data_IF_534953709406
#
_entry.id   IF_534953709406
#
_cell.length_a   1.000
_cell.length_b   1.000
_cell.length_c   1.000
_cell.angle_alpha   90.00
_cell.angle_beta   90.00
_cell.angle_gamma   90.00
#
_symmetry.space_group_name_H-M   'P 1'
#
loop_
_entity.id
_entity.type
_entity.pdbx_description
1 polymer ?
#
# COMPACT_ATOMS: atom_id res chain seq x y z
N UNK A 1 23.40 -8.87 27.73
CA UNK A 1 24.74 -9.42 27.05
C UNK A 1 24.38 -10.81 26.89
N UNK A 2 24.69 -11.57 26.11
CA UNK A 2 24.54 -13.67 25.66
C UNK A 2 25.83 -13.53 25.83
N UNK A 3 26.06 -14.48 26.67
CA UNK A 3 27.50 -15.64 26.89
C UNK A 3 27.54 -16.47 25.99
N UNK A 4 28.32 -16.69 25.05
CA UNK A 4 28.69 -17.80 24.29
C UNK A 4 28.89 -19.09 25.12
N UNK A 5 28.36 -20.10 25.34
CA UNK A 5 28.67 -21.00 25.77
C UNK A 5 30.44 -21.97 25.06
N UNK A 6 31.17 -22.70 25.84
CA UNK A 6 32.40 -22.57 25.54
C UNK A 6 32.21 -23.71 24.29
N UNK A 7 33.48 -23.94 23.08
CA UNK A 7 33.19 -24.49 22.08
C UNK A 7 33.97 -25.81 22.49
N UNK A 8 33.45 -26.76 21.96
CA UNK A 8 34.34 -28.40 22.90
C UNK A 8 34.98 -28.47 21.67
N UNK A 9 36.28 -29.12 21.78
CA UNK A 9 37.65 -29.73 21.89
C UNK A 9 37.37 -31.07 20.99
N UNK A 10 37.06 -30.70 19.69
CA UNK A 10 37.44 -31.64 18.75
C UNK A 10 38.28 -31.56 17.98
N UNK A 11 39.25 -31.88 17.11
CA UNK A 11 40.10 -32.23 15.77
C UNK A 11 38.92 -32.70 14.65
N UNK A 12 38.40 -31.62 13.86
CA UNK A 12 37.54 -31.86 12.58
C UNK A 12 37.31 -30.43 12.25
N UNK A 13 37.06 -30.91 11.15
CA UNK A 13 36.37 -29.34 10.13
C UNK A 13 35.25 -29.08 11.18
N UNK A 14 35.84 -27.59 11.57
CA UNK A 14 34.68 -26.84 12.46
C UNK A 14 33.67 -26.40 11.71
N UNK A 15 32.34 -27.51 12.46
CA UNK A 15 31.34 -26.66 11.95
C UNK A 15 31.00 -25.60 12.85
N UNK A 16 30.45 -24.11 12.16
CA UNK A 16 30.62 -22.98 12.95
C UNK A 16 28.87 -23.35 13.77
N UNK A 17 28.85 -23.77 15.02
CA UNK A 17 28.36 -23.87 15.65
C UNK A 17 26.85 -22.63 15.30
N UNK A 18 26.19 -22.71 15.08
CA UNK A 18 24.88 -21.50 15.04
C UNK A 18 24.18 -21.09 16.66
N UNK A 19 24.38 -20.32 17.04
CA UNK A 19 23.95 -19.95 18.77
C UNK A 19 22.58 -20.00 18.70
N UNK A 20 22.22 -19.99 17.68
CA UNK A 20 20.62 -20.20 17.60
C UNK A 20 20.14 -21.50 17.42
N UNK A 21 19.18 -21.68 17.69
CA UNK A 21 18.63 -22.92 17.17
C UNK A 21 17.48 -22.77 16.52
N UNK A 22 16.77 -24.09 15.40
CA UNK A 22 15.83 -23.79 14.63
C UNK A 22 15.49 -24.77 14.99
N UNK A 23 13.47 -25.00 14.32
CA UNK A 23 13.15 -26.11 13.97
C UNK A 23 12.00 -25.65 13.40
N UNK A 24 11.83 -26.44 11.85
CA UNK A 24 11.28 -25.91 10.53
C UNK A 24 11.03 -27.38 9.84
N UNK A 25 10.50 -27.41 8.73
CA UNK A 25 10.58 -28.46 8.02
C UNK A 25 11.82 -29.33 7.63
N UNK A 26 13.14 -28.79 7.75
CA UNK A 26 13.99 -29.44 7.30
C UNK A 26 15.14 -29.71 8.13
N UNK A 27 14.26 -29.58 9.08
CA UNK A 27 15.54 -30.31 10.42
C UNK A 27 15.00 -29.73 11.76
N UNK A 28 16.15 -30.13 12.95
CA UNK A 28 15.68 -29.70 14.51
C UNK A 28 17.29 -29.76 14.76
N UNK A 29 17.42 -28.22 15.26
CA UNK A 29 18.93 -28.44 15.66
C UNK A 29 18.85 -27.41 17.16
N UNK A 30 17.75 -27.76 18.12
CA UNK A 30 16.66 -26.43 19.04
C UNK A 30 18.06 -26.93 20.91
N UNK A 31 18.63 -25.86 20.88
CA UNK A 31 19.69 -25.74 21.82
C UNK A 31 19.08 -25.33 23.54
N UNK A 32 17.78 -25.46 23.57
CA UNK A 32 17.23 -24.93 24.72
C UNK A 32 16.97 -23.38 25.48
N UNK A 33 18.40 -22.63 24.47
CA UNK A 33 18.33 -21.42 24.79
C UNK A 33 17.52 -20.32 24.06
N UNK A 34 18.37 -20.30 22.92
CA UNK A 34 17.57 -19.27 21.93
C UNK A 34 17.14 -20.21 20.88
N UNK A 35 15.88 -20.59 20.65
CA UNK A 35 15.43 -20.94 19.49
C UNK A 35 14.41 -20.34 18.69
N UNK A 36 14.31 -21.02 17.49
CA UNK A 36 13.03 -20.39 16.43
C UNK A 36 12.40 -21.22 16.26
N UNK A 37 11.11 -21.51 16.32
CA UNK A 37 10.74 -22.84 15.82
C UNK A 37 9.19 -22.14 14.71
N UNK A 38 8.93 -22.94 14.14
CA UNK A 38 7.59 -22.43 12.88
C UNK A 38 6.46 -23.44 13.72
N UNK A 39 5.20 -22.36 14.24
CA UNK A 39 4.93 -22.41 15.05
C UNK A 39 4.00 -24.63 15.13
N UNK A 40 3.87 -24.77 12.65
CA UNK A 40 3.59 -25.87 12.67
C UNK A 40 4.01 -27.68 13.04
N UNK A 41 5.70 -26.97 13.11
CA UNK A 41 6.73 -27.75 13.79
C UNK A 41 6.72 -27.93 15.36
N UNK A 42 6.52 -27.20 15.93
CA UNK A 42 5.87 -27.63 17.58
C UNK A 42 4.56 -28.45 17.81
N UNK A 43 3.94 -28.78 16.85
CA UNK A 43 2.91 -30.43 17.04
C UNK A 43 3.47 -31.27 16.60
N UNK A 44 2.92 -32.56 17.03
CA UNK A 44 2.79 -33.59 16.49
C UNK A 44 1.94 -34.18 16.48
N UNK A 45 0.98 -34.42 15.36
CA UNK A 45 -0.37 -34.25 15.04
C UNK A 45 -1.24 -33.47 15.93
N UNK A 46 -2.28 -33.70 16.23
CA UNK A 46 -2.83 -32.80 17.52
C UNK A 46 -2.19 -32.35 18.62
N UNK A 47 -0.95 -33.25 19.19
CA UNK A 47 -0.03 -32.91 20.83
C UNK A 47 0.84 -31.82 20.29
N UNK A 48 1.07 -31.43 21.29
CA UNK A 48 1.77 -30.22 21.42
C UNK A 48 3.14 -31.11 22.31
N UNK A 49 4.32 -30.65 21.12
CA UNK A 49 5.96 -31.23 21.55
C UNK A 49 6.35 -31.11 23.20
N UNK A 50 6.83 -31.73 24.08
CA UNK A 50 7.62 -31.59 24.92
C UNK A 50 7.97 -30.24 25.41
N UNK A 51 9.24 -30.02 24.33
CA UNK A 51 10.38 -28.98 24.41
C UNK A 51 9.44 -27.35 24.34
N UNK A 52 8.19 -27.24 24.42
CA UNK A 52 7.07 -26.02 24.00
C UNK A 52 7.40 -26.03 25.58
N UNK A 53 6.98 -25.93 26.67
CA UNK A 53 7.34 -25.97 27.83
C UNK A 53 8.44 -25.96 28.63
N UNK A 54 9.61 -25.73 27.84
CA UNK A 54 10.94 -25.82 29.04
C UNK A 54 11.56 -24.48 28.57
N UNK A 55 10.70 -23.17 27.97
CA UNK A 55 11.70 -21.99 28.08
C UNK A 55 10.62 -21.12 28.75
N UNK A 56 11.43 -20.09 29.52
CA UNK A 56 10.89 -19.54 30.43
C UNK A 56 10.10 -18.16 29.71
N UNK A 57 10.76 -17.88 28.68
CA UNK A 57 10.29 -16.94 27.96
C UNK A 57 9.89 -17.34 26.67
N UNK A 58 8.90 -16.81 25.84
CA UNK A 58 8.18 -17.44 24.37
C UNK A 58 7.75 -15.69 23.86
N UNK A 59 8.14 -15.65 22.22
CA UNK A 59 7.70 -14.85 21.79
C UNK A 59 6.90 -14.98 20.42
N UNK A 60 6.53 -14.68 20.15
CA UNK A 60 5.45 -14.88 19.23
C UNK A 60 5.30 -13.77 18.20
N UNK A 61 6.01 -13.82 16.97
CA UNK A 61 5.60 -12.85 16.10
C UNK A 61 4.60 -13.14 15.28
N UNK A 62 3.68 -11.87 14.72
CA UNK A 62 2.91 -12.19 13.68
C UNK A 62 1.63 -12.69 14.69
N UNK A 63 1.49 -12.28 16.32
CA UNK A 63 0.49 -13.07 16.67
C UNK A 63 -0.78 -12.72 16.04
N UNK A 64 -1.30 -11.81 15.89
CA UNK A 64 -2.95 -12.06 14.85
C UNK A 64 -2.95 -13.08 14.11
N UNK A 65 -1.75 -14.10 14.18
CA UNK A 65 -2.64 -15.51 13.47
C UNK A 65 -2.98 -16.11 14.84
N UNK A 66 -3.09 -15.85 15.83
CA UNK A 66 -3.14 -16.67 17.09
C UNK A 66 -4.47 -17.71 17.34
N UNK A 67 -5.55 -16.37 16.74
CA UNK A 67 -6.57 -17.04 16.62
C UNK A 67 -6.95 -18.31 15.98
N UNK A 68 -5.90 -19.02 15.21
CA UNK A 68 -5.92 -20.68 14.08
C UNK A 68 -5.92 -21.68 15.36
N UNK A 69 -6.79 -22.76 15.46
CA UNK A 69 -6.46 -23.61 16.34
C UNK A 69 -4.96 -24.42 16.52
N UNK A 70 -4.38 -24.09 15.84
CA UNK A 70 -3.01 -24.69 15.41
C UNK A 70 -1.97 -23.67 16.72
N UNK A 71 -2.26 -22.69 16.58
CA UNK A 71 -1.75 -21.56 17.34
C UNK A 71 -1.96 -21.48 18.68
N UNK A 72 -3.71 -21.48 18.92
CA UNK A 72 -4.08 -21.72 20.56
C UNK A 72 -3.52 -22.58 20.78
N UNK A 73 -3.65 -23.75 20.30
CA UNK A 73 -3.24 -25.35 20.71
C UNK A 73 -1.53 -25.40 21.56
N UNK A 74 -0.97 -24.80 20.43
CA UNK A 74 0.81 -24.62 21.05
C UNK A 74 0.71 -23.41 21.82
N UNK A 75 0.21 -22.89 22.57
CA UNK A 75 0.24 -21.35 23.37
C UNK A 75 -0.42 -21.69 24.70
N UNK A 76 -1.42 -23.18 24.64
CA UNK A 76 -1.57 -23.44 25.93
C UNK A 76 -0.82 -24.87 26.13
N UNK A 77 0.32 -25.19 25.75
CA UNK A 77 1.44 -25.93 25.90
C UNK A 77 2.37 -25.33 26.30
N UNK A 78 2.60 -23.90 26.39
CA UNK A 78 3.52 -23.05 26.74
C UNK A 78 3.37 -23.35 28.18
N UNK A 79 4.64 -22.83 29.34
CA UNK A 79 4.58 -23.07 30.74
C UNK A 79 5.73 -21.67 30.48
N UNK A 80 5.84 -20.79 29.88
CA UNK A 80 6.94 -19.51 30.11
C UNK A 80 6.16 -18.40 30.94
N UNK A 81 7.04 -18.19 32.19
CA UNK A 81 6.59 -17.13 32.45
C UNK A 81 6.20 -15.73 32.16
N UNK A 82 6.37 -15.30 30.91
CA UNK A 82 6.39 -14.25 29.90
C UNK A 82 6.24 -14.72 28.61
N UNK A 83 5.16 -14.57 28.26
CA UNK A 83 4.82 -14.65 26.08
C UNK A 83 4.34 -13.03 25.79
N UNK A 84 5.34 -12.94 25.06
CA UNK A 84 5.23 -11.54 24.25
C UNK A 84 4.44 -11.90 22.96
N UNK A 85 3.74 -11.05 22.59
CA UNK A 85 2.90 -11.27 21.11
C UNK A 85 3.42 -9.86 20.35
N UNK A 86 4.00 -10.30 18.87
CA UNK A 86 4.36 -9.30 18.25
C UNK A 86 3.65 -9.06 17.35
N UNK A 87 3.04 -8.25 16.21
CA UNK A 87 1.94 -7.44 15.17
C UNK A 87 2.06 -6.29 14.88
N UNK A 88 2.41 -6.36 13.19
CA UNK A 88 2.13 -4.68 12.63
C UNK A 88 0.59 -4.74 12.97
N UNK A 89 -0.36 -5.42 13.38
CA UNK A 89 -1.65 -5.30 12.69
C UNK A 89 -2.43 -5.96 13.82
N UNK A 90 -2.42 -5.26 15.36
CA UNK A 90 -2.96 -5.68 16.19
C UNK A 90 -4.53 -6.16 16.01
N UNK A 91 -5.44 -5.21 15.37
CA UNK A 91 -6.65 -5.07 15.18
C UNK A 91 -7.24 -6.16 13.83
N UNK A 92 -8.05 -7.27 14.19
CA UNK A 92 -8.47 -7.77 13.10
C UNK A 92 -9.77 -7.47 12.22
N UNK A 93 -10.21 -8.12 10.45
CA UNK A 93 -11.89 -7.84 10.31
C UNK A 93 -12.72 -8.32 10.60
N UNK A 94 -11.73 -9.67 11.36
CA UNK A 94 -13.00 -10.81 11.70
C UNK A 94 -13.54 -10.77 13.20
N UNK A 95 -13.02 -9.11 13.87
CA UNK A 95 -13.37 -9.24 15.41
C UNK A 95 -12.86 -10.25 16.67
N UNK A 96 -11.92 -11.09 16.24
CA UNK A 96 -10.98 -12.61 17.09
C UNK A 96 -9.93 -11.91 17.85
N UNK A 97 -9.77 -10.63 17.95
CA UNK A 97 -8.92 -10.05 18.94
C UNK A 97 -8.77 -10.25 19.91
N UNK A 98 -9.87 -10.56 20.56
CA UNK A 98 -10.18 -10.58 22.05
C UNK A 98 -9.22 -12.60 22.30
N UNK A 99 -8.77 -13.27 21.56
CA UNK A 99 -7.90 -14.30 21.72
C UNK A 99 -6.92 -13.99 21.81
N UNK A 100 -6.60 -13.08 20.59
CA UNK A 100 -4.69 -12.51 21.02
C UNK A 100 -4.43 -11.82 22.52
N UNK A 101 -5.28 -11.37 22.87
CA UNK A 101 -5.32 -10.83 24.46
C UNK A 101 -5.41 -11.51 25.35
N UNK A 102 -6.12 -12.87 25.07
CA UNK A 102 -6.18 -13.74 26.11
C UNK A 102 -5.38 -14.96 26.64
N UNK A 103 -4.35 -15.04 24.67
CA UNK A 103 -3.10 -15.64 25.04
C UNK A 103 -1.94 -14.89 25.18
N UNK A 104 -1.76 -13.46 24.58
CA UNK A 104 -0.60 -12.99 24.83
C UNK A 104 -0.58 -11.52 25.62
N UNK A 105 -1.57 -11.13 26.30
CA UNK A 105 -1.81 -10.27 27.28
C UNK A 105 -2.37 -9.20 26.75
N UNK A 106 -2.61 -7.89 27.30
CA UNK A 106 -2.79 -6.37 26.60
C UNK A 106 -1.71 -5.81 26.00
N UNK A 107 -2.05 -4.64 24.75
CA UNK A 107 -1.48 -4.15 24.16
C UNK A 107 -0.69 -3.62 25.16
N UNK A 108 0.78 -3.50 25.40
CA UNK A 108 1.80 -3.12 26.32
C UNK A 108 2.98 -1.93 25.63
N UNK A 109 2.97 -1.79 24.48
CA UNK A 109 4.13 -1.31 23.44
C UNK A 109 3.17 -0.67 22.32
N UNK A 110 2.91 -0.05 22.22
CA UNK A 110 2.72 0.74 20.88
C UNK A 110 3.64 1.48 19.83
N UNK A 111 4.34 0.71 18.96
CA UNK A 111 5.37 2.25 18.36
C UNK A 111 4.06 3.33 17.49
N UNK A 112 4.66 4.42 17.84
CA UNK A 112 4.39 5.63 16.93
C UNK A 112 4.51 5.43 15.66
N UNK A 113 4.06 4.98 14.38
CA UNK A 113 4.59 5.11 12.95
C UNK A 113 5.29 6.66 12.95
N UNK A 114 4.79 7.53 13.47
CA UNK A 114 5.27 9.45 12.87
C UNK A 114 6.58 9.35 13.46
N UNK A 115 6.62 8.61 15.16
CA UNK A 115 7.92 9.24 15.67
C UNK A 115 9.31 7.98 15.01
N UNK A 116 8.74 7.12 14.19
CA UNK A 116 9.49 6.13 13.41
C UNK A 116 10.08 6.70 12.43
N UNK A 117 8.90 7.27 11.50
CA UNK A 117 9.12 8.41 10.63
C UNK A 117 9.75 9.45 10.55
N UNK A 118 10.23 10.41 11.76
CA UNK A 118 10.82 11.30 11.92
C UNK A 118 12.28 10.81 12.50
N UNK A 119 12.67 9.59 12.96
CA UNK A 119 13.75 8.82 13.22
C UNK A 119 14.56 8.56 11.83
N UNK A 120 13.61 8.38 10.34
CA UNK A 120 14.50 8.02 9.29
C UNK A 120 14.92 8.82 8.32
N UNK A 121 16.09 9.20 7.30
CA UNK A 121 16.36 9.94 7.56
C UNK A 121 16.25 10.21 5.74
N UNK A 122 15.18 9.34 5.18
CA UNK A 122 14.86 9.43 3.42
C UNK A 122 13.34 10.19 3.31
N UNK A 123 13.16 10.41 2.62
CA UNK A 123 11.70 10.97 1.76
C UNK A 123 10.97 9.80 1.52
N UNK A 124 9.26 10.24 1.59
CA UNK A 124 8.68 9.17 0.84
C UNK A 124 7.45 9.75 0.23
N UNK A 125 7.66 8.94 -0.99
CA UNK A 125 6.89 9.73 -2.18
C UNK A 125 5.56 8.81 -2.45
N UNK A 126 4.64 9.15 -3.22
CA UNK A 126 3.66 7.88 -3.55
C UNK A 126 3.36 9.02 -5.00
N UNK A 127 3.21 7.93 -6.24
CA UNK A 127 3.16 8.24 -7.03
C UNK A 127 2.10 7.56 -7.74
N UNK A 128 0.86 8.03 -7.72
CA UNK A 128 -0.54 8.03 -8.59
C UNK A 128 -0.49 7.95 -9.97
N UNK A 129 -0.71 6.38 -9.92
CA UNK A 129 -0.65 6.48 -11.84
C UNK A 129 -1.75 6.04 -12.53
N UNK A 130 -2.98 6.62 -12.90
CA UNK A 130 -4.47 6.66 -13.38
C UNK A 130 -4.38 5.57 -14.69
N UNK A 131 -4.95 4.83 -14.71
CA UNK A 131 -5.03 3.92 -16.05
C UNK A 131 -6.46 4.33 -16.63
N UNK A 132 -6.30 3.88 -17.86
CA UNK A 132 -7.60 3.55 -18.84
C UNK A 132 -8.01 2.54 -18.92
N UNK A 133 -7.93 1.79 -17.68
CA UNK A 133 -8.57 0.00 -18.29
C UNK A 133 -9.81 0.31 -17.93
N UNK A 134 -10.60 -1.01 -18.65
CA UNK A 134 -12.49 -0.97 -18.83
C UNK A 134 -12.74 -2.21 -18.59
N UNK A 135 -13.19 -2.54 -17.96
CA UNK A 135 -13.81 -4.45 -17.83
C UNK A 135 -14.99 -4.13 -19.42
N UNK A 136 -14.77 -4.95 -20.10
CA UNK A 136 -16.16 -5.23 -21.15
C UNK A 136 -17.15 -5.90 -20.95
N UNK A 137 -17.32 -6.35 -19.02
CA UNK A 137 -18.77 -6.86 -18.99
C UNK A 137 -19.02 -6.06 -17.91
N UNK A 138 -20.78 -5.47 -18.38
CA UNK A 138 -21.72 -4.90 -17.42
C UNK A 138 -22.22 -5.61 -16.22
N UNK A 139 -21.75 -6.88 -16.08
CA UNK A 139 -21.94 -7.85 -14.92
C UNK A 139 -20.78 -7.74 -13.81
N UNK A 140 -21.37 -8.11 -12.73
CA UNK A 140 -20.87 -8.13 -11.21
C UNK A 140 -19.66 -9.46 -11.18
N UNK A 141 -18.21 -8.50 -11.56
CA UNK A 141 -17.36 -9.71 -12.26
C UNK A 141 -16.80 -10.08 -10.46
N UNK A 142 -16.72 -11.38 -10.41
CA UNK A 142 -15.52 -11.95 -9.45
C UNK A 142 -14.52 -11.09 -9.22
N UNK A 143 -13.32 -10.62 -8.34
CA UNK A 143 -12.07 -10.04 -7.90
C UNK A 143 -11.33 -10.93 -8.73
N UNK A 144 -11.43 -12.33 -8.70
CA UNK A 144 -10.31 -13.48 -9.27
C UNK A 144 -10.38 -12.48 -10.82
N UNK A 145 -11.74 -12.30 -11.34
CA UNK A 145 -11.85 -12.27 -12.82
C UNK A 145 -10.91 -11.19 -13.39
N UNK A 146 -11.30 -9.77 -12.77
CA UNK A 146 -11.04 -8.57 -12.31
C UNK A 146 -9.45 -8.46 -12.35
N UNK A 147 -9.34 -8.91 -11.71
CA UNK A 147 -7.38 -9.39 -11.24
C UNK A 147 -6.75 -10.26 -12.56
N UNK A 148 -7.64 -10.99 -13.71
CA UNK A 148 -6.68 -11.52 -14.35
C UNK A 148 -6.59 -10.53 -15.54
N UNK A 149 -8.25 -10.14 -15.88
CA UNK A 149 -8.04 -9.10 -16.63
C UNK A 149 -7.28 -8.03 -16.50
N UNK A 150 -7.37 -7.25 -15.36
CA UNK A 150 -5.77 -6.53 -14.94
C UNK A 150 -4.44 -7.02 -15.75
N UNK A 151 -4.34 -7.62 -15.48
CA UNK A 151 -2.74 -8.86 -15.31
C UNK A 151 -2.62 -8.88 -17.33
N UNK A 152 -3.53 -8.75 -17.75
CA UNK A 152 -3.90 -9.10 -19.30
C UNK A 152 -3.60 -8.03 -19.75
N UNK A 153 -4.12 -6.80 -19.40
CA UNK A 153 -3.88 -5.79 -20.40
C UNK A 153 -2.91 -5.23 -20.50
N UNK A 154 -2.57 -4.97 -21.78
CA UNK A 154 -1.20 -4.65 -22.81
C UNK A 154 -1.03 -3.11 -22.43
N UNK A 155 -1.80 -2.01 -22.71
CA UNK A 155 -1.79 -0.74 -22.63
C UNK A 155 -0.91 -0.87 -21.02
N UNK A 156 -2.26 -1.21 -19.78
CA UNK A 156 -1.74 -1.00 -18.37
C UNK A 156 -0.28 -1.62 -18.19
N UNK A 157 -0.17 -3.02 -18.47
CA UNK A 157 1.29 -4.03 -18.55
C UNK A 157 2.44 -2.82 -18.70
N UNK A 158 2.46 -2.19 -20.18
CA UNK A 158 3.05 -0.91 -20.80
C UNK A 158 3.48 -0.20 -20.29
N UNK A 159 2.64 0.36 -19.17
CA UNK A 159 2.54 1.76 -18.61
C UNK A 159 3.53 1.18 -17.43
N UNK A 160 3.33 0.39 -16.87
CA UNK A 160 4.27 -0.53 -15.73
C UNK A 160 5.51 -0.41 -16.19
N UNK A 161 5.68 -1.40 -17.01
CA UNK A 161 7.29 -1.39 -17.93
C UNK A 161 7.84 -0.36 -18.15
N UNK A 162 7.12 0.46 -18.45
CA UNK A 162 8.46 1.73 -18.94
C UNK A 162 8.28 2.69 -17.67
N UNK A 163 7.41 2.69 -16.86
CA UNK A 163 7.39 3.52 -15.42
C UNK A 163 8.73 2.48 -14.56
N UNK A 164 8.81 1.34 -14.45
CA UNK A 164 10.03 0.71 -14.08
C UNK A 164 11.31 0.70 -14.59
N UNK A 165 11.28 0.98 -16.40
CA UNK A 165 12.53 1.39 -17.15
C UNK A 165 13.07 2.58 -16.44
N UNK A 166 12.02 3.88 -16.66
CA UNK A 166 12.46 5.03 -16.08
C UNK A 166 12.92 5.00 -14.74
N UNK A 167 12.57 4.20 -13.89
CA UNK A 167 13.34 4.11 -12.48
C UNK A 167 14.34 3.73 -12.26
N UNK A 168 14.95 2.45 -13.01
CA UNK A 168 15.80 1.76 -13.30
C UNK A 168 17.11 2.71 -13.87
N UNK A 169 16.69 3.64 -15.00
CA UNK A 169 17.34 4.46 -15.94
C UNK A 169 18.18 5.60 -14.50
N UNK A 170 17.24 5.73 -13.78
CA UNK A 170 17.09 7.37 -12.64
C UNK A 170 18.24 6.31 -11.60
N UNK A 171 18.77 5.10 -11.79
CA UNK A 171 19.83 4.41 -10.83
C UNK A 171 18.62 3.62 -9.44
N UNK A 172 17.66 3.86 -9.81
CA UNK A 172 16.61 3.00 -8.74
C UNK A 172 16.74 1.30 -8.66
N UNK A 173 16.23 1.00 -7.33
CA UNK A 173 16.40 -0.75 -7.33
C UNK A 173 14.74 -1.08 -6.60
N UNK A 174 14.21 -1.25 -8.32
CA UNK A 174 12.58 -1.44 -7.97
C UNK A 174 11.87 -2.87 -7.50
N UNK A 175 11.37 -2.41 -6.80
CA UNK A 175 10.25 -4.13 -6.84
C UNK A 175 9.18 -4.04 -7.13
N UNK A 176 8.32 -4.89 -7.79
CA UNK A 176 6.91 -5.22 -8.53
C UNK A 176 6.19 -5.85 -8.18
N UNK A 177 5.22 -5.59 -7.77
CA UNK A 177 4.18 -6.75 -6.67
C UNK A 177 2.97 -7.06 -7.19
N UNK A 178 2.68 -8.37 -7.54
CA UNK A 178 1.60 -8.50 -8.14
C UNK A 178 0.94 -9.80 -7.35
N UNK A 179 -0.53 -10.13 -7.24
CA UNK A 179 -0.75 -11.09 -7.04
C UNK A 179 -0.69 -12.79 -7.60
N UNK A 180 -0.42 -12.85 -9.03
CA UNK A 180 -0.66 -13.57 -9.94
C UNK A 180 0.92 -14.06 -10.43
N UNK A 181 1.05 -15.24 -10.86
CA UNK A 181 2.58 -16.25 -11.20
C UNK A 181 2.79 -15.36 -12.57
N UNK A 182 1.59 -15.95 -13.25
CA UNK A 182 1.63 -15.71 -14.87
C UNK A 182 1.40 -14.37 -14.76
N UNK A 183 1.41 -13.03 -14.37
CA UNK A 183 1.81 -11.99 -14.51
C UNK A 183 2.82 -11.41 -14.40
N UNK A 184 3.13 -12.14 -12.89
CA UNK A 184 5.24 -12.11 -12.70
C UNK A 184 5.67 -12.38 -14.26
N UNK A 185 5.58 -13.51 -14.75
CA UNK A 185 6.07 -14.08 -15.95
C UNK A 185 6.19 -13.30 -17.00
N UNK A 186 5.40 -12.33 -17.43
CA UNK A 186 4.49 -11.44 -17.94
C UNK A 186 5.77 -10.47 -18.35
N UNK A 187 5.32 -9.62 -16.96
CA UNK A 187 5.95 -8.29 -16.95
C UNK A 187 7.53 -8.56 -16.69
N UNK A 188 8.12 -9.54 -15.98
CA UNK A 188 9.44 -9.83 -16.63
C UNK A 188 9.81 -10.38 -17.51
N UNK A 189 9.01 -10.94 -18.69
CA UNK A 189 9.78 -11.07 -20.07
C UNK A 189 9.63 -10.05 -20.42
N UNK A 190 8.62 -9.01 -20.68
CA UNK A 190 9.03 -7.82 -21.20
C UNK A 190 10.00 -6.82 -20.67
N UNK A 191 10.43 -6.68 -19.07
CA UNK A 191 11.92 -6.47 -18.87
C UNK A 191 13.03 -6.93 -19.00
N UNK A 192 13.03 -8.18 -19.26
CA UNK A 192 14.24 -8.38 -19.77
C UNK A 192 14.82 -8.37 -21.18
N UNK A 193 14.05 -7.52 -21.97
CA UNK A 193 14.41 -6.19 -23.13
C UNK A 193 15.32 -5.81 -23.09
N UNK A 194 14.87 -5.05 -21.90
CA UNK A 194 15.33 -3.60 -21.43
C UNK A 194 16.34 -3.29 -20.28
N UNK A 195 16.77 -4.38 -18.88
CA UNK A 195 16.86 -4.24 -17.79
C UNK A 195 17.99 -6.05 -17.63
N UNK A 196 19.31 -5.28 -17.50
CA UNK A 196 20.00 -6.46 -16.84
C UNK A 196 19.60 -7.44 -16.36
N UNK A 197 19.22 -7.29 -15.27
CA UNK A 197 18.48 -8.03 -14.10
C UNK A 197 17.41 -7.74 -13.64
N UNK A 198 16.82 -9.21 -14.24
CA UNK A 198 15.42 -8.95 -13.93
C UNK A 198 15.23 -10.48 -12.99
N UNK A 199 14.68 -10.19 -11.58
CA UNK A 199 14.77 -11.13 -10.98
C UNK A 199 13.51 -11.77 -10.70
N UNK A 200 12.93 -12.76 -10.90
CA UNK A 200 11.25 -13.62 -10.38
C UNK A 200 11.47 -13.87 -8.77
N UNK A 201 10.55 -13.45 -8.15
CA UNK A 201 9.66 -14.32 -6.87
C UNK A 201 8.57 -14.75 -6.68
N UNK A 202 8.28 -15.69 -7.30
CA UNK A 202 6.77 -16.46 -6.56
C UNK A 202 6.71 -17.41 -5.67
N UNK A 203 7.54 -17.65 -5.29
CA UNK A 203 7.19 -18.45 -3.66
C UNK A 203 7.44 -19.94 -4.22
N UNK A 204 6.67 -20.31 -5.00
CA UNK A 204 6.73 -22.09 -5.69
C UNK A 204 8.28 -22.54 -5.92
N UNK A 205 9.02 -22.19 -5.34
CA UNK A 205 10.87 -22.93 -5.57
C UNK A 205 10.91 -23.49 -4.52
N UNK A 206 11.93 -24.85 -5.12
CA UNK A 206 12.64 -25.19 -3.66
C UNK A 206 13.72 -24.40 -2.52
N UNK A 207 13.58 -25.09 -1.90
CA UNK A 207 14.31 -24.52 -0.47
C UNK A 207 15.99 -24.23 -1.31
N UNK A 208 16.25 -25.02 -2.18
CA UNK A 208 17.88 -24.80 -3.13
C UNK A 208 17.75 -23.65 -4.02
N UNK A 209 16.60 -23.72 -4.85
CA UNK A 209 16.12 -22.88 -5.63
C UNK A 209 16.17 -20.78 -4.98
N UNK A 210 15.73 -20.99 -3.87
CA UNK A 210 15.75 -19.94 -2.84
C UNK A 210 16.99 -19.38 -2.32
N UNK A 211 18.04 -20.38 -2.16
CA UNK A 211 18.72 -20.34 -1.54
C UNK A 211 19.87 -19.75 -2.86
N UNK A 212 19.87 -20.35 -4.22
CA UNK A 212 20.48 -19.47 -5.02
C UNK A 212 20.31 -18.11 -5.35
N UNK A 213 18.92 -18.36 -5.70
CA UNK A 213 18.24 -17.11 -5.27
C UNK A 213 19.24 -15.96 -5.10
N UNK A 214 18.96 -16.07 -3.48
CA UNK A 214 19.73 -15.03 -2.59
C UNK A 214 20.66 -14.72 -2.50
N UNK A 215 22.29 -16.13 -2.57
CA UNK A 215 23.27 -15.84 -3.82
C UNK A 215 23.39 -15.05 -5.04
N UNK A 216 22.54 -15.45 -5.75
CA UNK A 216 22.43 -14.76 -6.96
C UNK A 216 22.30 -13.47 -6.60
N UNK A 217 21.80 -12.68 -5.84
CA UNK A 217 21.04 -11.45 -5.41
C UNK A 217 22.32 -10.70 -4.81
N UNK A 218 23.23 -11.35 -3.75
CA UNK A 218 24.32 -10.70 -3.59
C UNK A 218 25.50 -10.68 -4.41
N UNK A 219 26.03 -11.25 -5.41
CA UNK A 219 26.52 -11.36 -6.29
C UNK A 219 26.22 -10.18 -7.43
N UNK A 220 25.45 -9.65 -7.50
CA UNK A 220 24.96 -8.59 -8.55
C UNK A 220 25.60 -7.22 -7.76
N UNK A 221 26.35 -6.52 -8.82
CA UNK A 221 26.88 -5.33 -8.16
C UNK A 221 26.04 -4.35 -7.60
N UNK A 222 26.64 -3.76 -6.22
CA UNK A 222 25.55 -2.61 -5.43
C UNK A 222 25.43 -1.29 -6.46
N UNK A 223 25.78 -1.27 -7.99
CA UNK A 223 25.23 -0.11 -8.22
C UNK A 223 24.49 -0.68 -9.65
N UNK A 224 24.90 -2.02 -10.14
CA UNK A 224 24.55 -2.99 -11.41
C UNK A 224 22.79 -2.54 -11.09
N UNK A 225 22.05 -1.91 -12.44
CA UNK A 225 20.61 -1.98 -12.75
C UNK A 225 20.22 -3.79 -12.61
N UNK A 226 18.92 -3.65 -11.26
CA UNK A 226 18.31 -4.65 -10.72
C UNK A 226 16.56 -4.22 -10.45
N UNK A 227 15.76 -5.45 -11.19
CA UNK A 227 14.26 -5.21 -10.91
C UNK A 227 14.16 -6.55 -10.52
N UNK A 228 12.93 -6.65 -9.62
CA UNK A 228 12.72 -7.53 -8.75
C UNK A 228 10.77 -7.47 -9.46
N UNK A 229 10.74 -8.85 -9.33
CA UNK A 229 9.17 -8.99 -9.73
C UNK A 229 8.66 -10.02 -8.89
N UNK A 230 7.72 -9.71 -7.80
CA UNK A 230 7.17 -10.56 -7.16
C UNK A 230 5.65 -11.36 -6.87
N UNK A 231 5.70 -11.92 -6.05
CA UNK A 231 4.26 -12.35 -5.42
C UNK A 231 4.17 -11.89 -4.55
N UNK A 232 3.03 -10.76 -4.11
CA UNK A 232 3.00 -10.30 -2.53
C UNK A 232 3.01 -11.30 -1.52
N UNK A 233 2.50 -12.69 -1.68
CA UNK A 233 2.98 -13.67 -0.69
C UNK A 233 4.50 -13.82 -0.33
N UNK A 234 5.44 -13.79 -1.47
CA UNK A 234 6.66 -13.92 -0.98
C UNK A 234 7.50 -12.94 -0.51
N UNK A 235 7.54 -11.44 -0.64
CA UNK A 235 7.82 -10.33 -0.29
C UNK A 235 7.33 -10.36 1.32
N UNK A 236 5.93 -10.50 1.82
CA UNK A 236 5.46 -10.91 3.20
C UNK A 236 5.88 -11.68 4.14
N UNK A 237 6.42 -12.54 3.42
CA UNK A 237 7.16 -13.79 4.29
C UNK A 237 8.67 -13.95 4.28
N UNK A 238 9.32 -12.23 4.72
CA UNK A 238 10.58 -12.50 4.90
C UNK A 238 11.53 -11.93 4.18
N UNK A 239 10.87 -11.96 2.90
CA UNK A 239 11.85 -11.50 2.12
C UNK A 239 12.97 -10.24 2.55
N UNK A 240 13.88 -9.84 2.56
CA UNK A 240 14.96 -8.53 3.19
C UNK A 240 15.88 -8.29 1.54
N UNK A 241 15.70 -7.23 1.12
CA UNK A 241 16.80 -6.55 0.74
C UNK A 241 16.99 -4.89 0.63
N UNK A 242 18.05 -4.53 1.37
CA UNK A 242 18.00 -3.02 2.29
C UNK A 242 18.18 -2.20 1.00
N UNK A 243 18.42 -2.74 -0.49
CA UNK A 243 19.04 -1.59 -1.37
C UNK A 243 16.93 -0.97 -2.01
N UNK A 244 16.62 -1.87 -1.79
CA UNK A 244 14.89 -1.55 -2.69
C UNK A 244 14.61 -0.08 -1.75
N UNK A 245 14.27 0.93 -2.79
CA UNK A 245 13.73 1.75 -2.88
C UNK A 245 12.67 2.15 -3.26
N UNK A 246 12.28 1.63 -4.40
CA UNK A 246 10.71 1.83 -5.19
C UNK A 246 9.91 0.39 -5.71
N UNK A 247 8.53 0.64 -5.11
CA UNK A 247 7.68 -0.16 -5.18
C UNK A 247 6.56 0.00 -6.19
N UNK A 248 5.72 -0.82 -6.71
CA UNK A 248 5.28 -0.64 -7.97
C UNK A 248 4.50 -1.90 -7.79
N UNK A 249 2.57 -1.41 -7.39
CA UNK A 249 2.06 -2.11 -7.04
C UNK A 249 0.92 -2.27 -8.60
N UNK A 250 1.42 -3.38 -9.32
CA UNK A 250 1.04 -3.70 -10.61
C UNK A 250 -0.64 -4.56 -10.49
N UNK A 251 -0.83 -4.84 -9.07
CA UNK A 251 -2.37 -5.43 -8.76
C UNK A 251 -2.95 -4.45 -7.74
N UNK A 252 -4.02 -4.28 -7.55
CA UNK A 252 -4.57 -3.46 -6.58
C UNK A 252 -5.12 -3.98 -5.65
N UNK A 253 -4.56 -3.98 -4.17
CA UNK A 253 -4.65 -4.50 -2.82
C UNK A 253 -5.68 -3.87 -2.22
N UNK A 254 -6.82 -4.22 -1.29
CA UNK A 254 -7.43 -3.35 -0.26
C UNK A 254 -7.05 -2.89 1.39
N UNK A 255 -6.18 -3.79 1.58
CA UNK A 255 -5.90 -3.66 3.16
C UNK A 255 -4.61 -2.88 3.26
N UNK A 256 -4.51 -2.29 4.52
CA UNK A 256 -3.80 -1.05 4.72
C UNK A 256 -2.49 -1.63 5.62
N UNK A 257 -2.65 -2.80 6.33
CA UNK A 257 -1.63 -3.82 7.13
C UNK A 257 -1.22 -3.96 5.49
N UNK A 258 -1.44 -4.68 4.53
CA UNK A 258 -0.51 -5.01 3.97
C UNK A 258 0.71 -3.63 2.56
N UNK A 259 -0.30 -2.63 2.62
CA UNK A 259 1.07 -1.53 2.32
C UNK A 259 2.23 -0.97 3.36
N UNK A 260 1.54 -1.24 4.58
CA UNK A 260 2.53 -1.11 5.79
C UNK A 260 3.64 -2.05 5.60
N UNK A 261 3.30 -3.56 5.40
CA UNK A 261 4.11 -4.44 5.30
C UNK A 261 5.08 -4.17 4.32
N UNK A 262 4.79 -4.05 2.54
CA UNK A 262 5.18 -4.13 1.97
C UNK A 262 6.35 -2.63 2.16
N UNK A 263 5.61 -1.38 2.40
CA UNK A 263 6.55 -0.13 2.45
C UNK A 263 7.54 -0.60 3.29
N UNK A 264 7.26 -1.09 4.58
CA UNK A 264 8.29 -1.56 5.07
C UNK A 264 9.63 -1.89 5.00
N UNK A 265 9.41 -3.00 3.73
CA UNK A 265 10.74 -3.16 2.63
C UNK A 265 11.44 -2.34 2.12
N UNK A 266 10.88 -1.37 1.90
CA UNK A 266 11.85 0.09 1.24
C UNK A 266 12.21 0.47 2.27
N UNK A 267 11.56 0.72 3.64
CA UNK A 267 12.17 1.77 4.90
C UNK A 267 13.52 0.76 5.65
N UNK A 268 13.84 0.03 4.78
CA UNK A 268 15.52 -0.49 5.71
C UNK A 268 16.22 0.71 5.34
N UNK A 269 17.18 1.03 6.03
CA UNK A 269 18.40 1.93 5.77
C UNK A 269 19.24 1.29 4.85
N UNK A 270 19.77 1.73 3.34
CA UNK A 270 20.90 1.51 3.16
C UNK A 270 21.87 3.19 2.77
N UNK A 271 22.78 2.95 2.41
CA UNK A 271 23.83 4.00 2.25
C UNK A 271 23.48 4.47 1.18
N UNK A 272 23.64 5.77 0.98
CA UNK A 272 22.82 6.65 -0.04
C UNK A 272 21.64 6.58 -0.70
N UNK A 273 20.80 5.49 0.26
CA UNK A 273 19.22 5.90 0.03
C UNK A 273 18.77 7.58 0.22
N UNK A 274 18.27 8.38 -0.33
CA UNK A 274 17.78 9.47 0.21
C UNK A 274 16.20 9.58 -0.04
N UNK A 275 15.14 8.70 -1.20
CA UNK A 275 14.33 8.37 -1.24
C UNK A 275 13.15 7.38 -1.17
N UNK A 276 12.35 7.23 -0.65
CA UNK A 276 11.13 5.71 -1.11
C UNK A 276 10.13 6.37 -1.82
N UNK A 277 10.05 5.54 -3.20
CA UNK A 277 8.79 5.50 -4.12
C UNK A 277 8.02 4.31 -4.03
N UNK A 278 6.60 5.13 -4.03
CA UNK A 278 5.39 3.61 -4.52
C UNK A 278 4.70 4.09 -5.46
N UNK A 279 4.87 3.57 -6.80
CA UNK A 279 3.65 3.65 -7.72
C UNK A 279 2.27 2.59 -7.66
N UNK A 280 1.69 3.92 -7.19
CA UNK A 280 0.14 2.86 -7.27
C UNK A 280 -0.76 3.30 -8.56
N UNK A 281 -1.02 1.94 -9.37
CA UNK A 281 -1.97 1.99 -10.69
C UNK A 281 -3.31 2.19 -10.15
N UNK A 282 -4.05 3.41 -10.51
CA UNK A 282 -5.41 3.24 -10.03
C UNK A 282 -6.58 3.29 -11.73
N UNK A 283 -6.89 2.32 -11.35
CA UNK A 283 -7.93 1.70 -12.41
C UNK A 283 -9.36 2.13 -11.80
N UNK A 284 -9.47 3.71 -12.09
CA UNK A 284 -10.48 4.47 -11.97
C UNK A 284 -11.59 4.02 -12.74
N UNK A 285 -11.65 3.50 -13.80
CA UNK A 285 -13.20 3.08 -14.38
C UNK A 285 -13.76 1.38 -13.71
N UNK A 286 -13.01 0.93 -12.51
CA UNK A 286 -13.84 -0.06 -11.87
C UNK A 286 -13.84 0.23 -10.51
N UNK A 287 -15.33 0.45 -10.31
CA UNK A 287 -15.35 0.68 -8.95
C UNK A 287 -14.68 -0.22 -7.77
N UNK A 288 -14.73 -1.38 -7.65
CA UNK A 288 -13.83 -2.42 -7.20
C UNK A 288 -12.48 -1.57 -6.05
N UNK A 289 -12.02 -1.50 -7.89
CA UNK A 289 -10.37 -0.85 -7.52
C UNK A 289 -10.16 0.37 -7.32
N UNK A 290 -11.08 1.39 -7.46
CA UNK A 290 -11.15 2.61 -6.75
C UNK A 290 -11.64 2.71 -5.34
N UNK A 291 -12.35 1.97 -4.88
CA UNK A 291 -13.11 1.49 -3.22
C UNK A 291 -11.72 0.91 -2.74
N UNK A 292 -10.91 0.08 -3.36
CA UNK A 292 -9.35 -0.19 -2.77
C UNK A 292 -8.41 0.56 -2.75
N UNK A 293 -8.56 1.44 -3.80
CA UNK A 293 -7.43 2.65 -3.86
C UNK A 293 -7.65 3.78 -2.56
N UNK A 294 -9.23 4.15 -2.63
CA UNK A 294 -9.33 4.77 -0.58
C UNK A 294 -8.81 4.57 0.35
N UNK A 295 -9.16 2.99 0.55
CA UNK A 295 -8.69 2.57 1.51
C UNK A 295 -7.20 2.71 1.64
N UNK A 296 -6.25 2.38 0.13
CA UNK A 296 -5.01 2.70 0.58
C UNK A 296 -4.54 3.70 0.79
N UNK A 297 -5.64 4.30 0.79
CA UNK A 297 -4.64 6.25 0.55
C UNK A 297 -4.54 6.61 2.28
N UNK A 298 -5.53 5.74 3.06
CA UNK A 298 -5.42 5.92 4.60
C UNK A 298 -4.01 5.29 5.21
N UNK A 299 -3.97 4.10 4.07
CA UNK A 299 -2.23 3.29 4.51
C UNK A 299 -1.11 4.29 4.55
N UNK A 300 -1.26 4.91 3.36
CA UNK A 300 -0.36 6.08 3.10
C UNK A 300 0.07 6.91 3.72
N UNK A 301 -1.57 7.28 4.42
CA UNK A 301 -1.11 8.58 5.44
C UNK A 301 -0.78 8.38 6.13
N UNK A 302 -1.13 7.23 6.81
CA UNK A 302 -0.34 6.74 8.23
C UNK A 302 0.64 6.09 8.67
N UNK A 303 1.43 6.05 6.93
CA UNK A 303 3.00 5.69 6.93
C UNK A 303 3.56 6.98 6.50
N UNK A 304 3.29 7.92 6.37
CA UNK A 304 3.79 9.26 6.41
C UNK A 304 3.82 9.40 4.82
N UNK A 305 3.83 9.03 3.49
CA UNK A 305 3.56 9.22 2.49
C UNK A 305 3.30 10.72 1.84
N UNK A 306 3.80 11.06 1.00
CA UNK A 306 3.69 12.21 0.36
C UNK A 306 2.88 12.04 -1.10
N UNK A 307 2.65 12.89 -1.74
CA UNK A 307 2.39 13.19 -3.07
C UNK A 307 3.03 13.50 -3.84
N UNK A 308 3.43 12.85 -4.95
CA UNK A 308 4.24 13.53 -6.15
C UNK A 308 3.31 13.82 -7.29
N UNK A 309 2.47 14.79 -7.71
CA UNK A 309 2.26 15.22 -8.80
C UNK A 309 3.05 15.54 -10.27
N UNK A 310 2.48 15.33 -11.13
CA UNK A 310 2.88 14.81 -12.65
C UNK A 310 3.51 16.73 -13.41
N UNK A 311 2.90 17.23 -12.76
CA UNK A 311 2.90 19.28 -13.19
C UNK A 311 4.30 19.74 -12.56
N UNK A 312 5.51 19.28 -12.37
CA UNK A 312 6.61 19.80 -12.05
C UNK A 312 7.11 19.51 -13.38
N UNK A 313 7.29 20.02 -14.52
CA UNK A 313 7.99 19.82 -15.96
C UNK A 313 9.21 19.28 -15.80
N UNK A 314 10.32 19.47 -14.53
CA UNK A 314 11.56 19.15 -14.18
C UNK A 314 11.75 17.65 -13.60
N UNK A 315 10.38 16.77 -13.53
CA UNK A 315 10.73 15.66 -12.84
C UNK A 315 11.49 14.01 -14.08
N UNK A 316 11.11 14.92 -15.61
CA UNK A 316 11.29 13.87 -16.48
C UNK A 316 12.15 14.49 -17.69
N UNK A 317 12.55 15.84 -17.84
CA UNK A 317 13.65 16.23 -18.30
C UNK A 317 15.08 16.52 -17.85
N UNK A 318 16.15 16.03 -17.68
CA UNK A 318 17.56 16.00 -17.74
C UNK A 318 17.48 15.97 -16.03
N UNK A 319 17.78 14.00 -15.40
CA UNK A 319 18.19 14.14 -14.07
C UNK A 319 19.86 14.48 -14.03
N UNK A 320 19.79 15.54 -13.46
CA UNK A 320 21.48 15.95 -12.57
C UNK A 320 20.62 16.84 -11.88
N UNK A 321 20.86 16.69 -10.45
CA UNK A 321 20.87 17.44 -9.29
C UNK A 321 19.74 18.48 -9.39
N UNK A 322 18.18 18.32 -9.38
CA UNK A 322 16.97 19.10 -8.90
C UNK A 322 16.52 18.65 -7.86
N UNK A 323 16.33 19.02 -7.02
CA UNK A 323 15.91 19.37 -5.19
C UNK A 323 14.52 18.94 -5.67
N UNK A 324 13.71 17.90 -5.85
CA UNK A 324 11.92 17.83 -6.17
C UNK A 324 11.12 18.97 -5.38
N UNK A 325 10.46 19.49 -5.87
CA UNK A 325 9.89 20.34 -5.46
C UNK A 325 8.63 20.38 -4.32
N UNK A 326 9.04 20.00 -3.07
CA UNK A 326 8.11 19.00 -2.06
C UNK A 326 7.04 20.30 -2.43
N UNK A 327 5.69 19.79 -2.81
CA UNK A 327 4.63 20.09 -2.43
C UNK A 327 3.85 19.70 -0.89
N UNK A 328 4.81 20.41 0.13
CA UNK A 328 3.75 20.14 1.44
C UNK A 328 2.26 19.47 1.14
N UNK A 329 2.25 18.64 1.99
CA UNK A 329 0.96 17.55 2.04
C UNK A 329 0.48 17.54 1.15
N UNK A 330 0.16 16.34 0.57
CA UNK A 330 -0.95 16.56 -0.56
C UNK A 330 -2.00 15.60 -0.56
N UNK A 331 -1.86 15.04 0.90
CA UNK A 331 -3.00 13.62 1.13
C UNK A 331 -3.76 14.59 2.25
N UNK A 332 -4.93 14.86 2.19
CA UNK A 332 -5.34 15.55 3.51
C UNK A 332 -6.93 14.55 4.29
N UNK A 333 -7.07 14.63 5.12
CA UNK A 333 -7.68 13.95 5.80
C UNK A 333 -9.40 14.49 6.21
N UNK A 334 -10.11 14.17 6.91
CA UNK A 334 -11.51 14.97 7.26
C UNK A 334 -11.30 16.32 8.21
N UNK A 335 -9.94 16.60 8.57
CA UNK A 335 -9.95 17.50 9.50
C UNK A 335 -8.55 18.76 8.85
N UNK A 336 -8.27 18.30 8.05
CA UNK A 336 -7.29 19.22 6.96
C UNK A 336 -7.39 19.65 5.94
N UNK A 337 -8.61 18.63 5.51
CA UNK A 337 -8.89 19.16 4.01
C UNK A 337 -9.65 20.77 3.18
N UNK A 338 -10.45 20.79 4.40
CA UNK A 338 -11.07 22.15 4.11
C UNK A 338 -10.59 22.81 3.62
N UNK A 339 -9.19 23.53 4.39
CA UNK A 339 -8.90 24.90 3.58
C UNK A 339 -8.30 25.30 2.48
N UNK A 340 -7.33 24.22 2.28
CA UNK A 340 -6.57 24.05 0.78
C UNK A 340 -8.07 23.41 -0.13
N UNK A 341 -8.73 22.70 0.09
CA UNK A 341 -10.05 22.59 -0.48
C UNK A 341 -10.92 24.00 -0.97
N UNK A 342 -11.11 25.06 -0.13
CA UNK A 342 -11.68 25.63 -0.15
C UNK A 342 -11.41 27.04 -1.21
N UNK A 343 -9.88 27.03 -0.52
CA UNK A 343 -8.74 27.70 -1.19
C UNK A 343 -8.32 27.83 -3.15
N UNK A 344 -8.08 25.92 -3.14
CA UNK A 344 -8.38 25.62 -4.39
C UNK A 344 -9.54 26.13 -5.15
N UNK A 345 -10.76 25.68 -4.85
CA UNK A 345 -12.14 26.48 -5.18
C UNK A 345 -12.25 27.82 -5.63
N UNK A 346 -11.61 28.65 -4.79
CA UNK A 346 -11.54 29.95 -4.83
C UNK A 346 -10.75 30.57 -5.58
N UNK A 347 -9.55 30.29 -6.23
CA UNK A 347 -8.70 29.84 -7.05
C UNK A 347 -9.42 29.58 -8.67
N UNK A 348 -10.29 29.48 -8.81
CA UNK A 348 -10.58 28.96 -10.59
C UNK A 348 -10.72 29.94 -11.00
N UNK A 349 -11.08 29.36 -12.63
CA UNK A 349 -11.10 31.00 -13.53
C UNK A 349 -12.12 30.40 -14.06
N UNK A 350 -12.47 29.15 -14.52
CA UNK A 350 -13.29 28.86 -15.60
C UNK A 350 -14.17 27.98 -15.05
N UNK A 351 -14.15 26.43 -14.70
CA UNK A 351 -14.83 25.55 -14.42
C UNK A 351 -14.87 24.74 -13.32
N UNK A 352 -15.91 24.33 -12.59
CA UNK A 352 -16.01 23.39 -11.43
C UNK A 352 -16.91 22.75 -11.27
N UNK A 353 -16.48 20.99 -11.24
CA UNK A 353 -17.26 20.09 -11.35
C UNK A 353 -17.19 19.30 -10.52
N UNK A 354 -18.33 19.27 -9.30
CA UNK A 354 -18.14 18.53 -8.22
C UNK A 354 -19.00 17.04 -8.21
N UNK A 355 -18.54 16.08 -7.85
CA UNK A 355 -19.16 14.87 -8.12
C UNK A 355 -19.47 14.58 -6.25
N UNK A 356 -20.66 14.29 -5.95
CA UNK A 356 -20.85 14.09 -4.65
C UNK A 356 -21.94 13.19 -4.30
N UNK A 357 -21.77 11.86 -4.14
CA UNK A 357 -22.53 11.16 -4.17
C UNK A 357 -23.95 11.10 -3.16
N UNK A 358 -23.61 12.10 -2.02
CA UNK A 358 -24.26 12.43 -0.95
C UNK A 358 -24.81 13.65 -0.79
N UNK A 359 -25.63 14.49 -0.69
CA UNK A 359 -25.53 16.02 -0.15
C UNK A 359 -26.09 15.53 1.51
N UNK A 360 -25.86 16.75 2.23
CA UNK A 360 -25.87 17.25 3.28
C UNK A 360 -26.06 18.27 4.26
N UNK A 361 -26.90 18.79 4.43
CA UNK A 361 -27.21 20.52 5.20
C UNK A 361 -26.43 21.51 3.82
N UNK A 362 -26.81 21.27 3.07
CA UNK A 362 -27.15 22.23 1.71
C UNK A 362 -27.28 23.83 1.80
N UNK A 363 -28.35 23.98 2.51
CA UNK A 363 -28.55 24.80 2.92
C UNK A 363 -27.75 25.70 3.84
N UNK A 364 -27.12 25.07 4.43
CA UNK A 364 -26.14 25.87 5.88
C UNK A 364 -24.81 25.73 5.51
N UNK A 365 -24.42 25.23 4.17
CA UNK A 365 -22.85 24.60 3.36
C UNK A 365 -22.25 25.89 3.16
N UNK A 366 -20.86 26.06 3.95
CA UNK A 366 -20.10 27.05 3.21
C UNK A 366 -19.74 27.36 2.15
N UNK A 367 -19.18 25.80 1.83
CA UNK A 367 -18.66 25.34 0.02
C UNK A 367 -19.90 25.86 -0.76
N UNK A 368 -21.32 25.53 -0.39
CA UNK A 368 -22.21 25.75 -1.27
C UNK A 368 -22.51 27.14 -1.45
N UNK A 369 -22.07 27.85 -0.43
CA UNK A 369 -22.18 29.62 -0.87
C UNK A 369 -21.43 29.78 -1.89
N UNK A 370 -19.78 29.63 -1.14
CA UNK A 370 -18.81 29.73 -2.17
C UNK A 370 -18.86 29.58 -4.01
N UNK A 371 -19.46 28.03 -3.99
CA UNK A 371 -20.03 27.88 -5.60
C UNK A 371 -20.84 28.56 -5.89
N UNK A 372 -21.94 29.00 -5.24
CA UNK A 372 -22.78 29.84 -5.72
C UNK A 372 -22.31 31.13 -6.04
N UNK A 373 -21.40 32.07 -5.32
CA UNK A 373 -20.62 33.52 -5.17
C UNK A 373 -19.99 33.10 -6.79
N UNK A 374 -19.10 32.07 -6.90
CA UNK A 374 -18.26 31.83 -7.84
C UNK A 374 -19.10 31.65 -9.81
N UNK A 375 -20.42 30.79 -9.24
CA UNK A 375 -21.35 30.78 -10.22
C UNK A 375 -21.85 32.28 -10.70
N UNK A 376 -22.28 33.10 -10.02
CA UNK A 376 -22.67 34.45 -10.06
C UNK A 376 -21.41 35.23 -10.19
N UNK A 377 -19.99 35.18 -10.78
CA UNK A 377 -19.36 35.95 -10.78
C UNK A 377 -18.44 34.73 -13.03
N UNK A 378 -19.55 33.96 -13.10
CA UNK A 378 -19.36 33.46 -14.30
C UNK A 378 -18.44 32.07 -14.61
N UNK A 379 -17.88 31.45 -13.09
CA UNK A 379 -17.56 30.20 -13.16
C UNK A 379 -18.65 29.72 -13.43
N UNK A 380 -18.50 28.47 -14.63
CA UNK A 380 -18.87 27.11 -14.76
C UNK A 380 -19.32 26.25 -13.84
N UNK A 381 -20.20 26.32 -12.99
CA UNK A 381 -20.27 25.20 -11.86
C UNK A 381 -21.24 23.79 -11.72
N UNK A 382 -21.48 22.81 -11.79
CA UNK A 382 -21.66 21.77 -12.30
C UNK A 382 -21.47 20.74 -11.13
N UNK A 383 -22.79 20.24 -10.49
CA UNK A 383 -22.70 19.76 -9.31
C UNK A 383 -23.53 18.35 -9.79
N UNK A 384 -22.88 17.27 -9.76
CA UNK A 384 -23.02 15.87 -10.17
C UNK A 384 -23.62 14.95 -8.90
N UNK A 385 -24.79 14.63 -8.75
CA UNK A 385 -25.62 14.15 -7.04
C UNK A 385 -26.25 12.38 -8.05
N UNK A 386 -26.68 12.00 -7.13
CA UNK A 386 -27.52 10.91 -6.96
C UNK A 386 -28.99 11.05 -7.50
N UNK A 387 -29.90 10.35 -7.64
CA UNK A 387 -31.43 11.00 -7.84
C UNK A 387 -31.89 11.02 -6.19
N UNK A 388 -32.94 11.62 -6.04
CA UNK A 388 -33.79 12.20 -4.43
C UNK A 388 -32.88 12.20 -3.58
N UNK A 389 -32.51 13.29 -3.45
CA UNK A 389 -32.14 13.95 -2.33
C UNK A 389 -33.02 15.51 -2.23
N UNK A 390 -33.47 15.39 -1.00
CA UNK A 390 -34.11 16.65 -0.86
C UNK A 390 -33.60 17.50 -0.59
N UNK A 391 -32.09 17.99 -0.67
CA UNK A 391 -31.30 18.72 -0.62
C UNK A 391 -30.75 19.25 -1.86
N UNK A 392 -31.07 18.48 -3.23
CA UNK A 392 -31.15 18.73 -4.18
C UNK A 392 -31.60 19.82 -5.10
N UNK A 393 -33.01 20.29 -4.40
CA UNK A 393 -34.04 21.25 -4.18
C UNK A 393 -33.45 22.53 -4.23
N UNK A 394 -32.41 22.66 -3.02
CA UNK A 394 -31.95 23.48 -2.27
C UNK A 394 -30.79 24.11 -3.42
N UNK A 395 -29.77 23.25 -4.14
CA UNK A 395 -28.86 23.32 -5.44
C UNK A 395 -29.32 24.37 -6.50
N UNK A 396 -31.14 23.85 -7.19
CA UNK A 396 -31.15 23.90 -7.91
C UNK A 396 -32.14 25.45 -7.65
N UNK A 397 -32.98 25.88 -6.73
CA UNK A 397 -32.87 27.12 -5.95
C UNK A 397 -31.69 28.39 -5.72
N UNK A 398 -30.56 28.08 -5.97
CA UNK A 398 -29.53 29.11 -5.69
C UNK A 398 -28.77 28.95 -6.95
N UNK A 399 -29.68 28.54 -8.24
CA UNK A 399 -29.66 29.19 -9.60
C UNK A 399 -27.90 27.75 -10.04
N UNK A 400 -27.67 26.89 -8.68
CA UNK A 400 -26.54 25.92 -9.54
C UNK A 400 -26.97 24.99 -10.75
N UNK A 401 -25.93 24.93 -11.53
CA UNK A 401 -26.41 23.54 -12.54
C UNK A 401 -25.82 22.22 -11.46
N UNK A 402 -27.39 21.46 -11.71
CA UNK A 402 -27.13 19.72 -11.19
C UNK A 402 -27.64 19.36 -12.33
N UNK A 403 -26.46 17.85 -11.94
CA UNK A 403 -26.89 16.41 -12.93
C UNK A 403 -27.40 15.82 -12.06
N UNK A 404 -28.30 15.15 -12.18
CA UNK A 404 -28.99 13.89 -11.67
C UNK A 404 -28.36 12.48 -11.55
N UNK A 405 -27.79 11.56 -11.61
CA UNK A 405 -27.46 10.34 -12.01
C UNK A 405 -27.82 9.19 -11.46
N UNK A 406 -28.53 7.96 -12.42
CA UNK A 406 -28.95 6.79 -11.26
C UNK A 406 -27.97 6.46 -10.06
N UNK A 407 -26.64 6.87 -10.25
CA UNK A 407 -26.11 6.48 -9.57
C UNK A 407 -24.52 6.83 -9.86
N UNK A 408 -23.99 7.42 -8.81
CA UNK A 408 -22.29 8.42 -8.56
C UNK A 408 -22.01 7.52 -7.68
N UNK A 409 -20.47 7.51 -7.72
CA UNK A 409 -19.68 6.60 -7.61
C UNK A 409 -18.79 7.30 -6.64
N UNK A 410 -18.20 8.08 -7.54
CA UNK A 410 -16.75 8.73 -7.11
C UNK A 410 -17.02 10.32 -6.21
N UNK A 411 -16.02 10.02 -5.34
CA UNK A 411 -16.12 11.20 -4.57
C UNK A 411 -14.88 12.21 -4.96
N UNK A 412 -15.17 13.41 -6.44
CA UNK A 412 -13.99 13.89 -7.25
C UNK A 412 -14.69 15.55 -7.12
N UNK A 413 -13.65 16.21 -7.23
CA UNK A 413 -13.59 17.64 -7.84
C UNK A 413 -12.58 18.34 -8.43
N UNK A 414 -12.91 18.58 -9.55
CA UNK A 414 -12.53 18.77 -10.89
C UNK A 414 -12.47 20.41 -11.26
N UNK A 415 -11.37 21.31 -10.94
CA UNK A 415 -11.24 22.48 -11.29
C UNK A 415 -10.46 22.72 -12.29
N UNK A 416 -10.88 23.54 -13.16
CA UNK A 416 -10.43 24.57 -14.72
C UNK A 416 -9.92 23.15 -15.42
N UNK A 417 -10.48 21.79 -15.62
CA UNK A 417 -9.99 20.73 -16.57
C UNK A 417 -8.59 20.65 -16.11
N UNK A 418 -8.16 20.91 -14.47
CA UNK A 418 -6.46 20.77 -14.37
C UNK A 418 -6.28 19.95 -13.06
N UNK A 419 -7.01 21.01 -11.61
CA UNK A 419 -6.70 20.25 -10.60
C UNK A 419 -7.74 19.62 -10.30
N UNK A 420 -7.69 17.98 -9.24
CA UNK A 420 -8.28 16.98 -9.30
C UNK A 420 -7.98 16.97 -7.94
N UNK A 421 -9.32 16.88 -6.81
CA UNK A 421 -9.54 16.43 -5.64
C UNK A 421 -10.10 15.18 -5.76
N UNK A 422 -9.67 13.91 -5.33
CA UNK A 422 -10.04 12.43 -5.20
C UNK A 422 -9.61 12.02 -4.17
N UNK A 423 -11.17 11.09 -3.77
CA UNK A 423 -10.43 10.04 -2.54
C UNK A 423 -11.79 10.03 -1.87
N UNK A 424 -11.98 9.82 -0.72
CA UNK A 424 -12.95 9.45 -0.01
C UNK A 424 -14.07 10.42 0.78
N UNK A 425 -13.54 11.36 0.26
CA UNK A 425 -13.95 12.91 1.32
C UNK A 425 -15.30 13.17 0.08
N UNK A 426 -16.44 13.01 0.91
CA UNK A 426 -17.56 13.49 -0.23
C UNK A 426 -17.97 14.90 0.15
N UNK A 427 -17.66 16.28 -0.62
CA UNK A 427 -17.45 17.29 -0.31
C UNK A 427 -18.44 18.54 0.25
N UNK A 428 -19.54 17.84 -0.53
CA UNK A 428 -21.02 18.14 -0.06
C UNK A 428 -21.88 17.67 0.64
N UNK A 429 -21.05 16.35 1.31
CA UNK A 429 -21.80 15.23 2.05
C UNK A 429 -21.05 15.26 3.46
N UNK A 430 -21.23 14.39 3.78
CA UNK A 430 -20.84 14.01 5.14
C UNK A 430 -19.29 13.37 4.98
N UNK A 431 -18.31 13.89 5.73
CA UNK A 431 -16.55 12.84 5.61
C UNK A 431 -16.31 13.22 7.28
N UNK A 432 -15.50 11.84 7.76
CA UNK A 432 -15.29 11.24 8.72
C UNK A 432 -13.69 12.22 8.87
N UNK A 433 -13.14 11.99 10.20
CA UNK A 433 -11.76 12.12 9.90
C UNK A 433 -10.33 11.52 9.52
N UNK A 434 -11.29 9.80 9.38
CA UNK A 434 -10.32 9.20 9.13
C UNK A 434 -10.45 8.88 7.36
N UNK A 435 -11.39 9.50 6.41
CA UNK A 435 -11.51 9.78 4.97
C UNK A 435 -10.77 10.60 4.81
N UNK A 436 -9.93 9.89 3.72
CA UNK A 436 -8.62 11.52 2.89
C UNK A 436 -9.22 11.03 1.47
N UNK A 437 -8.61 12.41 1.23
CA UNK A 437 -8.53 13.00 -0.43
C UNK A 437 -7.53 13.49 -0.54
N UNK A 438 -7.23 13.51 -1.55
CA UNK A 438 -5.39 13.84 -2.40
C UNK A 438 -5.58 14.89 -3.75
N UNK A 439 -4.53 15.73 -3.74
CA UNK A 439 -4.77 17.12 -4.72
C UNK A 439 -4.04 16.53 -5.74
N UNK A 440 -4.55 16.76 -7.13
CA UNK A 440 -2.77 16.11 -8.64
C UNK A 440 -3.55 17.45 -9.08
N UNK A 441 -2.62 17.22 -9.68
CA UNK A 441 -3.03 18.92 -10.95
C UNK A 441 -1.93 18.01 -11.90
N UNK A 442 -3.20 17.51 -12.78
CA UNK A 442 -3.01 16.90 -14.01
C UNK A 442 -4.22 16.87 -15.17
N UNK A 443 -4.33 17.57 -16.47
CA UNK A 443 -5.05 17.75 -17.47
C UNK A 443 -5.52 16.89 -17.49
N UNK A 444 -5.02 15.55 -17.98
CA UNK A 444 -5.19 14.74 -18.76
C UNK A 444 -6.66 13.92 -17.88
N UNK A 445 -5.79 13.85 -16.66
CA UNK A 445 -6.42 12.61 -15.57
C UNK A 445 -7.76 13.33 -15.28
N UNK A 446 -7.69 14.94 -15.28
CA UNK A 446 -8.78 16.02 -14.94
C UNK A 446 -10.16 15.60 -16.22
N UNK A 447 -9.48 15.42 -17.80
CA UNK A 447 -10.41 15.30 -18.37
C UNK A 447 -10.95 13.52 -18.91
N UNK A 448 -10.17 12.54 -18.35
CA UNK A 448 -10.59 11.63 -17.86
C UNK A 448 -11.69 11.20 -16.86
N UNK A 449 -11.25 12.01 -15.83
CA UNK A 449 -12.44 11.95 -14.95
C UNK A 449 -14.01 12.19 -15.39
N UNK A 450 -13.47 13.61 -16.15
CA UNK A 450 -14.73 14.74 -16.56
C UNK A 450 -15.54 13.31 -17.90
N UNK A 451 -15.52 12.57 -18.59
CA UNK A 451 -15.67 11.83 -19.36
C UNK A 451 -16.33 10.96 -18.49
N UNK A 452 -15.64 9.88 -17.54
CA UNK A 452 -16.46 9.32 -16.80
C UNK A 452 -17.71 9.65 -15.72
N UNK A 453 -17.64 11.05 -15.56
CA UNK A 453 -18.66 11.37 -14.88
C UNK A 453 -19.70 12.00 -15.52
N UNK A 454 -19.31 12.22 -16.50
CA UNK A 454 -20.41 12.90 -17.90
C UNK A 454 -21.06 11.61 -18.91
N UNK A 455 -20.67 10.37 -19.00
CA UNK A 455 -20.95 9.31 -19.77
C UNK A 455 -21.55 8.18 -18.70
N UNK A 456 -21.80 8.48 -17.49
CA UNK A 456 -22.45 7.40 -16.36
C UNK A 456 -23.47 7.90 -16.12
#
# INVERSE_FOLDING_TARGET
DYVEPPAPKKRGRRKKFSTIGCLDSTGNSLHGIVDIALIQSCLDGDSVKPFVGNYGMVIVDECHHVSSITFENVLKGVKAHTVYGLTATPIRKDGHQPIIFMQCGPIRFSADAKSQIAKQSFERYLIPRFTSFRSITDDKQSITTLYQLLSEDEIRNTLIVEDVFKAVEAGRTPIILTNRTAHVTKLAEKLRDKVKNVITLTGTGSTKEKREMQQHLQEISREGPLVIVATGKYVGEGFDYPRLDTLFLALPISWKGLIAQYAGRLHRENEGKKDVRIYDYIDIHEPVCDNMYRKRLKGYASIGYKIISRHSPTLFDNVKDIGIPVCKEQIFNGRTFFRPYSSSIGDAKRSIVVSSPKLYRIEHNVLVNQLNELAHIGIEVLIITTASNPETDHLLQRGLSVRILPEVKLCTTIIDKDIVWYGAINALGYATEEDNVIKVVDNKLANELLEVLLTS
#
